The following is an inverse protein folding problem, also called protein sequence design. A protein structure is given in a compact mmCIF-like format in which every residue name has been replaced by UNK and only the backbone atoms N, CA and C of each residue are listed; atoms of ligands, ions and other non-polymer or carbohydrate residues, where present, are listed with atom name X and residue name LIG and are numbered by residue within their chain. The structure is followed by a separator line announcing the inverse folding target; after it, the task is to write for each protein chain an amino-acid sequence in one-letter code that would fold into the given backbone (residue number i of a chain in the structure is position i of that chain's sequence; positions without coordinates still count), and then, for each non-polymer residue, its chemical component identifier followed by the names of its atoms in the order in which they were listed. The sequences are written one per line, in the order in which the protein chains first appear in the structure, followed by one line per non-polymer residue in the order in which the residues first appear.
data_IF_111465121583
#
_entry.id   IF_111465121583
#
_cell.length_a   1.000
_cell.length_b   1.000
_cell.length_c   1.000
_cell.angle_alpha   90.00
_cell.angle_beta   90.00
_cell.angle_gamma   90.00
#
_symmetry.space_group_name_H-M   'P 1'
#
loop_
_entity.id
_entity.type
_entity.pdbx_description
1 polymer ?
#
# COMPACT_ATOMS: atom_id res chain seq x y z
N UNK A 1 27.86 -18.00 22.58
CA UNK A 1 26.74 -17.86 21.36
C UNK A 1 27.11 -17.98 20.28
N UNK A 2 26.56 -19.03 18.70
CA UNK A 2 27.28 -18.92 17.58
C UNK A 2 26.16 -17.60 16.61
N UNK A 3 27.09 -17.02 15.83
CA UNK A 3 26.39 -16.35 15.03
C UNK A 3 25.61 -16.82 14.02
N UNK A 4 25.12 -17.80 14.21
CA UNK A 4 24.46 -18.76 12.64
C UNK A 4 23.05 -18.57 12.28
N UNK A 5 22.47 -17.63 12.90
CA UNK A 5 20.69 -17.64 12.48
C UNK A 5 20.45 -16.04 12.25
N UNK A 6 20.86 -14.99 11.82
CA UNK A 6 20.26 -13.80 11.47
C UNK A 6 20.39 -14.36 9.51
N UNK A 7 19.61 -15.35 9.05
CA UNK A 7 19.59 -15.37 7.82
C UNK A 7 18.82 -14.27 7.12
N UNK A 8 19.28 -13.50 6.18
CA UNK A 8 18.60 -12.59 6.02
C UNK A 8 17.96 -12.90 4.83
N UNK A 9 16.10 -12.53 5.71
CA UNK A 9 15.34 -12.28 4.62
C UNK A 9 15.45 -11.38 3.49
N UNK A 10 14.85 -11.32 2.40
CA UNK A 10 15.13 -10.55 1.03
C UNK A 10 13.59 -9.99 1.02
N UNK A 11 12.55 -10.76 1.76
CA UNK A 11 10.75 -10.69 1.84
C UNK A 11 10.24 -11.25 2.77
N UNK A 12 8.91 -10.25 3.10
CA UNK A 12 8.15 -10.71 4.33
C UNK A 12 6.69 -10.26 3.51
N UNK A 13 6.17 -11.56 3.49
CA UNK A 13 4.45 -11.47 2.82
C UNK A 13 3.73 -10.32 3.95
N UNK A 14 2.85 -9.64 3.40
CA UNK A 14 1.92 -8.90 3.97
C UNK A 14 0.93 -9.49 3.78
N UNK A 15 0.69 -9.35 2.12
CA UNK A 15 -1.21 -9.92 1.45
C UNK A 15 -0.88 -10.29 0.76
N UNK A 16 -1.50 -11.70 0.16
CA UNK A 16 -2.55 -12.17 -1.01
C UNK A 16 -3.37 -11.81 -1.36
N UNK A 17 -3.58 -11.54 -2.68
CA UNK A 17 -5.21 -11.16 -2.94
C UNK A 17 -5.96 -12.70 -3.99
N UNK A 18 -5.23 -13.93 -3.77
CA UNK A 18 -5.36 -14.80 -4.10
C UNK A 18 -6.85 -15.65 -4.25
N UNK A 19 -7.82 -15.68 -2.99
CA UNK A 19 -9.14 -15.82 -2.84
C UNK A 19 -9.93 -15.19 -1.90
N UNK A 20 -11.20 -15.50 -2.28
CA UNK A 20 -12.13 -15.00 -1.53
C UNK A 20 -12.03 -14.50 -0.09
N UNK A 21 -11.79 -15.48 0.56
CA UNK A 21 -11.22 -15.57 1.92
C UNK A 21 -10.10 -13.97 2.26
N UNK A 22 -9.25 -13.90 1.22
CA UNK A 22 -8.25 -12.81 1.39
C UNK A 22 -9.20 -11.62 0.75
N UNK A 23 -9.88 -11.39 -0.06
CA UNK A 23 -10.69 -10.22 -0.43
C UNK A 23 -11.84 -9.90 1.39
N UNK A 24 -12.22 -10.97 1.88
CA UNK A 24 -12.61 -10.71 2.93
C UNK A 24 -11.90 -9.95 3.91
N UNK A 25 -10.51 -9.78 3.93
CA UNK A 25 -9.85 -9.33 4.77
C UNK A 25 -9.79 -7.93 4.57
N UNK A 26 -10.19 -7.20 3.16
CA UNK A 26 -10.53 -6.04 2.93
C UNK A 26 -12.07 -4.89 2.69
N UNK A 27 -11.72 -3.76 3.03
CA UNK A 27 -13.13 -2.83 3.27
C UNK A 27 -12.79 -2.53 2.16
N UNK A 28 -13.63 -2.04 1.35
CA UNK A 28 -14.11 -1.50 0.11
C UNK A 28 -14.74 -0.22 0.80
N UNK A 29 -14.45 0.96 -0.09
CA UNK A 29 -14.99 2.32 0.59
C UNK A 29 -15.12 3.42 -0.55
N UNK A 30 -16.14 4.08 -1.15
CA UNK A 30 -15.73 5.04 -1.40
C UNK A 30 -17.05 6.71 -1.44
N UNK A 31 -17.19 7.72 -2.12
CA UNK A 31 -17.78 8.94 -1.95
C UNK A 31 -19.12 8.55 -2.14
N UNK A 32 -19.66 7.26 -2.21
CA UNK A 32 -21.11 6.87 -2.31
C UNK A 32 -21.17 6.33 -0.86
N UNK A 33 -20.40 6.29 0.11
CA UNK A 33 -20.87 6.10 1.51
C UNK A 33 -21.09 7.65 2.58
N UNK A 34 -20.77 8.91 1.85
CA UNK A 34 -21.45 10.23 2.20
C UNK A 34 -22.08 10.66 1.45
N UNK A 35 -22.83 9.81 0.42
CA UNK A 35 -23.84 10.53 -0.92
C UNK A 35 -23.11 10.54 -2.49
N UNK A 36 -21.96 10.58 -2.69
CA UNK A 36 -21.39 10.86 -3.72
C UNK A 36 -22.17 9.70 -4.68
N UNK A 37 -22.04 9.82 -6.25
CA UNK A 37 -21.45 8.52 -7.33
C UNK A 37 -20.72 7.89 -7.59
N UNK A 38 -20.09 7.85 -6.98
CA UNK A 38 -18.68 6.85 -7.19
C UNK A 38 -18.91 5.52 -6.77
N UNK A 39 -18.97 4.63 -7.83
CA UNK A 39 -18.57 2.84 -7.17
C UNK A 39 -17.14 2.31 -7.04
N UNK A 40 -17.40 1.49 -6.12
CA UNK A 40 -15.56 0.74 -6.01
C UNK A 40 -16.09 -1.04 -5.52
N UNK A 41 -15.44 -1.98 -6.23
CA UNK A 41 -15.66 -3.34 -5.75
C UNK A 41 -14.19 -3.89 -5.76
N UNK A 42 -14.15 -4.81 -4.76
CA UNK A 42 -12.84 -5.53 -4.79
C UNK A 42 -13.43 -7.36 -5.15
N UNK A 43 -13.14 -7.89 -5.92
CA UNK A 43 -13.29 -9.04 -6.34
C UNK A 43 -12.15 -10.12 -6.78
N UNK A 44 -12.20 -11.22 -6.86
CA UNK A 44 -11.11 -12.56 -7.27
C UNK A 44 -11.48 -12.39 -8.56
N UNK A 45 -10.92 -11.95 -9.02
CA UNK A 45 -10.57 -12.59 -10.90
C UNK A 45 -10.35 -14.00 -11.35
N UNK A 46 -10.61 -14.89 -12.10
CA UNK A 46 -10.51 -15.94 -13.06
C UNK A 46 -9.11 -16.94 -12.93
N UNK A 47 -7.99 -15.27 -12.56
CA UNK A 47 -6.73 -15.77 -12.56
C UNK A 47 -6.34 -15.81 -11.12
N UNK A 48 -7.06 -15.65 -10.56
CA UNK A 48 -7.06 -15.90 -8.67
C UNK A 48 -6.01 -14.24 -8.52
N UNK A 49 -6.32 -13.52 -8.90
CA UNK A 49 -5.92 -12.37 -8.16
C UNK A 49 -7.08 -10.77 -7.89
N UNK A 50 -6.95 -10.13 -6.75
CA UNK A 50 -7.78 -9.16 -6.17
C UNK A 50 -8.11 -7.74 -7.28
N UNK A 51 -9.07 -7.87 -8.03
CA UNK A 51 -9.39 -7.35 -8.89
C UNK A 51 -10.21 -5.98 -7.94
N UNK A 52 -9.62 -4.75 -7.65
CA UNK A 52 -9.62 -3.37 -7.36
C UNK A 52 -10.89 -2.73 -8.86
N UNK A 53 -11.98 -2.07 -9.18
CA UNK A 53 -12.31 -1.39 -9.99
C UNK A 53 -14.20 -1.07 -9.33
N UNK A 54 -14.03 0.00 -10.44
CA UNK A 54 -15.54 0.77 -10.56
C UNK A 54 -15.48 2.13 -11.49
N UNK A 55 -15.99 2.80 -10.90
CA UNK A 55 -16.26 4.31 -11.87
C UNK A 55 -16.17 5.46 -10.59
N UNK A 56 -15.27 6.07 -10.92
CA UNK A 56 -15.31 7.55 -10.12
C UNK A 56 -15.97 8.98 -10.69
N UNK A 57 -16.88 9.19 -10.00
CA UNK A 57 -17.91 10.29 -10.68
C UNK A 57 -17.53 11.85 -9.39
N UNK A 58 -17.28 12.92 -10.65
CA UNK A 58 -16.83 13.84 -9.54
C UNK A 58 -18.59 14.79 -8.73
N UNK A 59 -19.85 14.74 -9.33
CA UNK A 59 -21.29 15.01 -9.02
C UNK A 59 -21.16 14.74 -7.64
N UNK A 60 -21.87 16.53 -7.44
CA UNK A 60 -22.01 16.07 -6.17
C UNK A 60 -23.73 16.75 -5.84
N UNK A 61 -24.84 15.48 -5.18
CA UNK A 61 -25.83 15.75 -4.91
C UNK A 61 -26.26 17.00 -4.71
N UNK A 62 -27.30 17.88 -5.28
CA UNK A 62 -27.79 19.05 -4.72
C UNK A 62 -28.04 19.69 -3.61
N UNK A 63 -28.86 18.56 -3.13
CA UNK A 63 -28.99 18.41 -0.93
C UNK A 63 -27.95 17.87 -0.58
N UNK A 64 -26.89 17.41 -0.57
CA UNK A 64 -25.69 16.48 -0.29
C UNK A 64 -24.92 17.84 1.03
N UNK A 65 -25.10 17.45 2.15
CA UNK A 65 -23.92 17.92 3.00
C UNK A 65 -22.57 17.72 2.17
N UNK A 66 -22.00 17.19 1.65
CA UNK A 66 -20.94 16.80 0.75
C UNK A 66 -20.25 18.23 0.54
N UNK A 67 -18.90 18.42 0.79
CA UNK A 67 -17.84 19.21 0.44
C UNK A 67 -17.34 18.91 -0.77
N UNK A 68 -16.59 17.76 -0.89
CA UNK A 68 -15.63 16.79 -1.96
C UNK A 68 -16.50 15.57 -2.15
N UNK A 69 -16.39 15.43 -3.12
CA UNK A 69 -16.79 13.97 -3.64
C UNK A 69 -15.71 13.49 -4.97
N UNK A 70 -15.53 12.34 -5.35
CA UNK A 70 -14.82 11.82 -6.53
C UNK A 70 -13.81 10.74 -5.67
N UNK A 71 -14.22 9.86 -4.73
CA UNK A 71 -12.78 8.87 -4.02
C UNK A 71 -13.37 7.52 -3.99
N UNK A 72 -12.79 6.23 -4.29
CA UNK A 72 -13.09 5.32 -4.06
C UNK A 72 -11.68 4.67 -3.63
N UNK A 73 -11.63 3.55 -2.53
CA UNK A 73 -10.75 3.12 -1.74
C UNK A 73 -10.82 1.74 -1.45
N UNK A 74 -9.98 0.78 -1.42
CA UNK A 74 -10.04 -0.20 -0.63
C UNK A 74 -8.49 -0.38 0.89
N UNK A 75 -8.82 -0.85 1.89
CA UNK A 75 -8.53 -1.05 3.18
C UNK A 75 -8.21 -2.36 3.67
N UNK A 76 -7.17 -2.92 4.24
CA UNK A 76 -7.26 -3.96 4.62
C UNK A 76 -7.59 -3.77 5.98
N UNK A 77 -8.34 -4.91 6.71
CA UNK A 77 -8.93 -4.78 8.05
C UNK A 77 -7.37 -5.14 9.12
N UNK A 78 -7.54 -4.76 10.40
CA UNK A 78 -6.68 -4.50 11.37
C UNK A 78 -6.76 -6.27 11.55
N UNK A 79 -5.53 -6.76 11.61
CA UNK A 79 -5.44 -8.78 12.40
C UNK A 79 -6.02 -8.48 13.74
N UNK A 80 -6.83 -9.62 13.56
CA UNK A 80 -7.51 -9.50 14.77
C UNK A 80 -6.50 -9.42 15.83
N UNK A 81 -6.42 -9.51 16.99
CA UNK A 81 -5.48 -10.05 18.26
C UNK A 81 -5.84 -11.61 18.48
N UNK A 82 -4.70 -11.97 17.76
CA UNK A 82 -4.02 -13.47 18.41
C UNK A 82 -3.28 -13.09 19.80
N UNK A 83 -3.99 -13.49 20.73
CA UNK A 83 -3.32 -12.91 22.18
C UNK A 83 -2.88 -11.52 22.04
N UNK A 84 -1.98 -11.21 23.46
CA UNK A 84 -1.51 -10.13 24.28
C UNK A 84 -0.62 -9.38 23.09
N UNK A 85 0.33 -9.01 22.00
CA UNK A 85 0.58 -9.09 20.82
C UNK A 85 -0.35 -8.10 20.12
N UNK A 86 0.01 -7.08 19.61
CA UNK A 86 -0.71 -6.14 18.36
C UNK A 86 0.06 -6.91 17.28
N UNK A 87 -1.29 -7.29 16.35
CA UNK A 87 -0.89 -7.70 15.22
C UNK A 87 -0.47 -6.52 14.03
N UNK A 88 0.79 -6.29 14.47
CA UNK A 88 0.92 -5.10 13.80
C UNK A 88 2.51 -6.22 12.91
N UNK A 89 3.01 -5.28 11.81
CA UNK A 89 4.26 -5.27 11.18
C UNK A 89 5.30 -4.69 11.36
N UNK A 90 6.55 -5.64 11.91
CA UNK A 90 7.83 -4.93 11.46
C UNK A 90 8.49 -5.15 10.47
N UNK A 91 8.00 -3.58 9.67
CA UNK A 91 9.03 -3.49 8.03
C UNK A 91 10.28 -2.93 8.54
N UNK A 92 10.60 -2.56 9.52
CA UNK A 92 12.41 -1.99 10.19
C UNK A 92 13.43 -2.43 8.80
N UNK A 93 13.51 -4.32 8.60
CA UNK A 93 14.48 -4.90 8.17
C UNK A 93 14.37 -4.75 6.85
N UNK A 94 13.28 -3.80 5.60
CA UNK A 94 13.08 -3.84 4.89
C UNK A 94 13.09 -2.33 4.30
N UNK A 95 13.15 -2.63 3.18
CA UNK A 95 13.58 -1.36 2.49
C UNK A 95 12.09 -0.37 1.55
N UNK A 96 11.69 -1.52 1.37
CA UNK A 96 10.43 -0.75 0.22
C UNK A 96 9.12 -1.87 0.69
N UNK A 97 7.74 -1.38 0.55
CA UNK A 97 6.85 -1.91 0.04
C UNK A 97 6.69 -2.23 -1.39
N UNK A 98 6.45 -3.14 -1.50
CA UNK A 98 6.63 -3.78 -2.80
C UNK A 98 5.04 -4.34 -2.92
N UNK A 99 4.66 -3.93 -4.31
CA UNK A 99 3.27 -4.60 -4.83
C UNK A 99 3.59 -5.46 -6.31
N UNK A 100 2.74 -6.50 -6.46
CA UNK A 100 2.47 -6.58 -7.72
C UNK A 100 1.26 -6.55 -8.11
N UNK A 101 1.10 -5.64 -9.19
CA UNK A 101 -0.18 -4.90 -9.98
C UNK A 101 0.07 -5.27 -11.46
N UNK A 102 -1.14 -5.03 -12.00
CA UNK A 102 -1.75 -4.30 -13.33
C UNK A 102 -2.61 -3.63 -13.32
N UNK A 103 -2.26 -2.25 -13.68
CA UNK A 103 -3.56 -1.56 -13.41
C UNK A 103 -3.62 -0.54 -14.85
N UNK A 104 -4.33 -0.11 -14.91
CA UNK A 104 -4.53 1.14 -15.85
C UNK A 104 -4.05 2.57 -15.85
N UNK A 105 -4.48 4.38 -15.89
CA UNK A 105 -3.04 4.93 -15.99
C UNK A 105 -3.51 5.84 -15.13
N UNK A 106 -4.21 5.50 -13.90
CA UNK A 106 -5.66 6.25 -12.97
C UNK A 106 -3.81 6.31 -11.97
N UNK A 107 -4.18 7.32 -11.10
CA UNK A 107 -3.37 8.00 -10.39
C UNK A 107 -3.77 7.60 -9.21
N UNK A 108 -3.38 6.20 -8.39
CA UNK A 108 -3.59 5.19 -7.57
C UNK A 108 -2.72 6.14 -6.15
N UNK A 109 -3.12 5.80 -4.56
CA UNK A 109 -2.38 6.40 -4.00
C UNK A 109 -2.40 4.88 -2.75
N UNK A 110 -1.06 4.59 -2.14
CA UNK A 110 -1.09 3.25 -0.95
C UNK A 110 -0.62 4.32 -0.31
N UNK A 111 -1.54 3.66 1.00
CA UNK A 111 -1.41 4.00 2.21
C UNK A 111 -1.36 3.25 3.21
N UNK A 112 -0.85 3.37 4.42
CA UNK A 112 -0.29 2.76 5.40
C UNK A 112 -0.76 3.62 6.45
N UNK A 113 -1.38 2.56 7.63
CA UNK A 113 -1.55 3.22 8.79
C UNK A 113 -0.67 2.56 9.72
N UNK A 114 -0.34 3.02 10.52
CA UNK A 114 0.70 2.41 12.10
C UNK A 114 -0.46 2.76 13.50
N UNK A 115 0.51 1.97 14.21
CA UNK A 115 -0.50 1.96 15.51
C UNK A 115 -0.16 3.22 16.55
N UNK A 116 -0.08 4.29 15.52
CA UNK A 116 0.06 6.10 16.50
C UNK A 116 -1.10 6.39 17.67
N UNK A 117 -0.88 7.39 18.36
CA UNK A 117 -1.53 7.59 19.02
C UNK A 117 -2.80 8.53 18.35
N UNK A 118 -2.50 9.37 17.39
CA UNK A 118 -3.52 9.99 16.22
C UNK A 118 -3.94 8.84 15.29
N UNK A 119 -5.49 8.10 15.92
CA UNK A 119 -5.84 7.43 14.93
C UNK A 119 -5.89 8.00 13.27
N UNK A 120 -6.03 8.92 13.63
CA UNK A 120 -5.91 9.33 11.79
C UNK A 120 -4.96 10.17 10.84
N UNK A 121 -3.71 9.53 11.64
CA UNK A 121 -2.50 9.79 10.96
C UNK A 121 -2.19 8.25 9.48
N UNK A 122 -2.07 9.18 8.33
CA UNK A 122 -2.06 8.18 7.37
C UNK A 122 -0.89 8.35 6.28
N UNK A 123 -0.11 7.59 6.13
CA UNK A 123 1.10 7.27 5.23
C UNK A 123 0.56 7.41 3.65
N UNK A 124 1.19 8.18 2.75
CA UNK A 124 0.85 8.13 1.59
C UNK A 124 1.56 8.06 0.68
N UNK A 125 1.42 6.94 -0.48
CA UNK A 125 2.75 7.18 -1.62
C UNK A 125 2.22 7.21 -2.75
N UNK A 126 2.43 7.98 -4.02
CA UNK A 126 1.88 7.24 -5.21
C UNK A 126 2.17 6.20 -5.65
N UNK A 127 1.54 5.35 -6.38
CA UNK A 127 1.68 3.93 -7.46
C UNK A 127 1.59 4.29 -8.48
N UNK A 128 2.90 4.60 -9.50
CA UNK A 128 2.68 4.75 -10.34
C UNK A 128 2.93 3.52 -11.32
N UNK A 129 2.38 3.21 -11.99
CA UNK A 129 2.62 2.46 -13.19
C UNK A 129 3.45 3.06 -14.33
N UNK A 130 4.40 2.23 -14.88
CA UNK A 130 4.92 2.05 -16.17
C UNK A 130 4.53 1.54 -17.07
N UNK A 131 3.90 0.31 -16.60
CA UNK A 131 3.51 -0.11 -17.96
C UNK A 131 2.06 -0.43 -18.01
N UNK A 132 0.72 0.62 -18.09
CA UNK A 132 -0.29 -0.34 -17.97
C UNK A 132 -1.09 -1.17 -18.60
N UNK A 133 -1.64 -2.07 -18.20
CA UNK A 133 -2.19 -3.43 -18.78
C UNK A 133 -1.47 -4.41 -18.59
N UNK A 134 -0.09 -3.97 -18.28
CA UNK A 134 0.72 -5.64 -17.97
C UNK A 134 1.08 -5.37 -16.31
N UNK A 135 1.53 -6.89 -15.91
CA UNK A 135 2.14 -6.92 -14.54
C UNK A 135 3.21 -6.47 -14.54
N UNK A 136 3.49 -5.47 -13.56
CA UNK A 136 4.79 -5.21 -12.79
C UNK A 136 4.60 -5.27 -11.07
N UNK A 137 6.09 -5.20 -11.24
CA UNK A 137 6.36 -5.22 -9.46
C UNK A 137 6.56 -3.51 -9.21
N UNK A 138 5.68 -2.54 -8.12
CA UNK A 138 6.43 -1.59 -8.04
C UNK A 138 6.55 -1.53 -6.65
N UNK A 139 8.15 -0.96 -6.71
CA UNK A 139 8.53 -0.71 -5.15
C UNK A 139 8.41 0.70 -4.73
N UNK A 140 8.37 0.77 -3.65
CA UNK A 140 7.92 2.09 -3.29
C UNK A 140 8.59 1.97 -1.77
N UNK A 141 9.81 3.43 -1.32
CA UNK A 141 10.45 3.03 -0.49
C UNK A 141 9.63 3.69 0.63
N UNK A 142 9.92 3.00 2.01
CA UNK A 142 9.13 3.76 3.17
C UNK A 142 9.65 4.90 3.31
N UNK A 143 10.59 5.40 3.29
CA UNK A 143 10.79 6.27 3.73
C UNK A 143 10.69 7.72 2.98
N UNK A 144 10.04 7.50 1.53
CA UNK A 144 9.00 8.40 0.86
C UNK A 144 7.27 8.45 1.04
N UNK A 145 7.14 7.75 1.76
CA UNK A 145 5.40 7.88 2.51
C UNK A 145 5.72 8.87 3.14
N UNK A 146 4.53 10.09 2.59
CA UNK A 146 3.97 11.32 3.40
C UNK A 146 3.07 11.28 4.61
N UNK A 147 3.22 11.33 5.53
CA UNK A 147 2.11 11.56 6.69
C UNK A 147 1.24 12.81 6.09
N UNK A 148 0.02 12.21 6.04
CA UNK A 148 -1.34 13.15 5.96
C UNK A 148 -2.39 13.15 7.11
N UNK A 149 -2.89 13.90 7.79
CA UNK A 149 -3.82 14.09 8.45
C UNK A 149 -5.47 14.55 7.84
N UNK A 150 -6.24 13.83 7.88
CA UNK A 150 -7.35 14.24 7.22
C UNK A 150 -7.49 14.29 5.39
N UNK A 151 -6.35 14.28 5.29
CA UNK A 151 -5.74 14.98 3.41
C UNK A 151 -5.06 15.72 3.33
N UNK A 152 -4.83 16.58 5.02
CA UNK A 152 -4.05 17.42 4.81
C UNK A 152 -2.88 17.61 5.47
N UNK A 153 -1.67 17.86 4.28
CA UNK A 153 -0.38 17.02 4.39
C UNK A 153 0.24 18.22 5.70
N UNK A 154 1.15 17.37 6.15
CA UNK A 154 1.49 17.95 7.60
C UNK A 154 3.37 17.99 7.10
N UNK A 155 3.30 19.48 7.65
CA UNK A 155 4.78 20.09 6.98
C UNK A 155 5.93 19.49 7.24
N UNK A 156 5.68 19.11 8.46
CA UNK A 156 7.47 18.07 9.06
C UNK A 156 7.07 16.85 8.57
N UNK A 157 8.11 16.52 8.00
CA UNK A 157 8.45 15.14 7.90
C UNK A 157 8.52 14.58 9.22
N UNK A 158 7.06 13.36 9.45
CA UNK A 158 7.09 12.41 10.55
C UNK A 158 7.42 11.28 9.76
N UNK A 159 8.09 10.07 10.64
CA UNK A 159 8.87 9.24 9.98
C UNK A 159 7.70 8.27 10.23
N UNK A 160 7.50 7.34 9.66
CA UNK A 160 6.92 6.15 9.99
C UNK A 160 7.19 5.23 11.29
N UNK A 161 5.79 4.84 12.34
CA UNK A 161 6.41 3.68 12.64
C UNK A 161 6.46 2.67 12.75
N UNK A 162 7.62 2.41 11.65
CA UNK A 162 7.92 1.14 10.65
C UNK A 162 7.17 -0.76 11.23
N UNK A 163 7.68 -0.24 12.86
CA UNK A 163 7.88 -0.83 13.67
C UNK A 163 6.16 -1.53 14.18
N UNK A 164 5.30 -0.83 13.81
CA UNK A 164 4.05 -0.66 13.76
C UNK A 164 3.19 -0.74 13.01
N UNK A 165 3.39 -1.46 11.93
CA UNK A 165 2.35 -0.92 10.62
C UNK A 165 1.14 -1.58 10.55
N UNK A 166 -0.10 -1.57 10.91
CA UNK A 166 -1.45 -1.84 11.05
C UNK A 166 -2.31 -2.48 9.40
N UNK A 167 -2.27 -1.45 8.59
CA UNK A 167 -3.03 -1.59 7.76
C UNK A 167 -2.31 -0.95 6.43
N UNK A 168 -2.47 -1.54 5.36
CA UNK A 168 -2.72 -1.12 3.99
C UNK A 168 -3.76 -0.67 3.51
N UNK A 169 -3.71 0.54 2.75
CA UNK A 169 -5.32 0.63 1.25
C UNK A 169 -4.54 1.10 0.14
N UNK A 170 -5.37 1.21 -0.57
CA UNK A 170 -5.14 1.38 -1.98
C UNK A 170 -6.57 2.48 -2.49
N UNK A 171 -6.27 3.92 -2.96
CA UNK A 171 -7.14 4.57 -3.08
C UNK A 171 -7.01 5.65 -4.45
N UNK A 172 -7.78 5.86 -4.61
CA UNK A 172 -8.07 7.00 -6.23
C UNK A 172 -9.34 7.96 -5.57
N UNK A 173 -8.59 9.08 -5.56
CA UNK A 173 -9.03 10.27 -5.84
C UNK A 173 -8.32 11.31 -6.81
N UNK A 174 -7.82 11.37 -7.97
CA UNK A 174 -7.36 11.91 -9.29
C UNK A 174 -8.18 13.27 -9.57
N UNK A 175 -9.29 13.04 -9.13
CA UNK A 175 -10.51 14.55 -10.02
C UNK A 175 -10.61 13.82 -11.21
N UNK A 176 -10.53 12.82 -11.95
CA UNK A 176 -10.76 12.31 -13.29
C UNK A 176 -12.30 11.34 -13.08
N UNK A 177 -13.40 12.01 -13.64
CA UNK A 177 -14.44 11.20 -13.73
C UNK A 177 -14.25 9.62 -14.96
N UNK A 178 -14.50 8.57 -14.60
CA UNK A 178 -14.43 7.32 -15.74
C UNK A 178 -13.97 5.86 -14.91
N UNK A 179 -14.10 5.10 -15.57
CA UNK A 179 -13.46 3.72 -14.92
C UNK A 179 -12.01 3.87 -14.36
N UNK A 180 -12.24 2.43 -13.65
CA UNK A 180 -10.66 2.88 -12.63
C UNK A 180 -10.73 1.19 -12.59
N UNK A 181 -9.21 0.39 -12.71
CA UNK A 181 -9.17 -0.82 -12.55
C UNK A 181 -7.92 -0.93 -12.56
N UNK A 182 -7.77 -1.66 -11.47
CA UNK A 182 -6.14 -1.77 -10.78
C UNK A 182 -6.85 -3.63 -10.18
N UNK A 183 -5.69 -4.52 -11.11
CA UNK A 183 -5.45 -5.72 -10.60
C UNK A 183 -4.65 -6.18 -9.71
N UNK A 184 -4.40 -6.41 -8.58
CA UNK A 184 -3.47 -7.14 -7.07
C UNK A 184 -3.53 -8.19 -6.87
N UNK A 185 -2.23 -8.87 -7.33
CA UNK A 185 -1.41 -10.13 -6.99
C UNK A 185 -1.07 -10.35 -5.30
N UNK A 186 -0.27 -9.74 -5.23
CA UNK A 186 0.35 -9.59 -3.82
C UNK A 186 1.14 -7.96 -2.94
N UNK A 187 1.24 -8.13 -2.13
CA UNK A 187 2.00 -7.04 -1.32
C UNK A 187 3.03 -7.45 -0.14
N UNK A 188 4.05 -7.21 -0.36
CA UNK A 188 5.36 -7.49 0.65
C UNK A 188 6.39 -6.50 0.86
N UNK A 189 6.69 -6.44 1.92
CA UNK A 189 7.94 -5.85 2.58
C UNK A 189 9.26 -6.42 1.65
N UNK A 190 9.89 -5.89 1.07
CA UNK A 190 11.09 -6.60 0.36
C UNK A 190 12.37 -5.28 0.53
N UNK A 191 14.03 -6.05 0.34
CA UNK A 191 14.57 -5.94 -0.16
C UNK A 191 15.40 -6.28 -1.76
N UNK A 192 15.83 -5.44 -2.24
CA UNK A 192 16.09 -6.23 -3.65
C UNK A 192 17.93 -6.36 -3.27
N UNK A 193 18.43 -6.90 -3.74
CA UNK A 193 19.63 -7.80 -3.80
C UNK A 193 20.70 -6.61 -3.59
N UNK A 194 20.58 -5.43 -3.68
CA UNK A 194 21.56 -4.47 -3.52
C UNK A 194 21.50 -3.24 -2.01
N UNK A 195 20.31 -4.01 -1.27
CA UNK A 195 19.61 -3.58 -0.18
C UNK A 195 19.27 -4.28 1.44
N UNK A 196 19.62 -3.71 1.98
CA UNK A 196 19.36 -4.12 3.67
C UNK A 196 18.67 -3.05 4.79
N UNK A 197 17.41 -3.22 4.43
CA UNK A 197 17.13 -2.09 5.14
C UNK A 197 16.58 -0.60 4.87
N UNK A 198 16.94 0.43 5.77
CA UNK A 198 17.41 1.40 4.89
C UNK A 198 19.32 2.13 4.71
N UNK A 199 19.82 0.70 4.56
CA UNK A 199 21.37 0.57 4.15
C UNK A 199 21.45 -0.19 3.31
N UNK A 200 22.94 0.57 1.96
CA UNK A 200 22.72 -0.55 0.71
C UNK A 200 23.89 -1.67 1.41
N UNK A 201 23.71 -2.73 0.69
CA UNK A 201 24.07 -4.12 0.84
C UNK A 201 25.50 -3.70 0.23
N UNK A 202 26.96 -3.60 0.76
CA UNK A 202 27.80 -3.71 0.64
C UNK A 202 28.42 -4.92 0.24
N UNK A 203 28.91 -4.59 -1.20
CA UNK A 203 29.27 -6.16 -1.84
C UNK A 203 31.01 -6.17 -1.58
N UNK A 204 31.38 -6.70 -0.49
CA UNK A 204 32.56 -6.88 -0.02
C UNK A 204 33.26 -7.95 -1.15
N UNK A 205 32.39 -8.58 -2.23
CA UNK A 205 33.23 -9.50 -3.47
C UNK A 205 33.88 -8.45 -4.58
N UNK A 206 33.37 -7.51 -4.50
CA UNK A 206 33.54 -6.33 -5.98
C UNK A 206 34.86 -5.55 -5.21
N UNK A 207 35.26 -5.08 -4.37
CA UNK A 207 36.03 -4.15 -3.77
C UNK A 207 37.76 -5.37 -4.11
N UNK A 208 37.52 -6.44 -4.28
CA UNK A 208 38.70 -7.26 -4.43
C UNK A 208 39.63 -7.07 -5.73
N UNK A 209 38.66 -6.35 -6.77
CA UNK A 209 39.41 -6.40 -8.55
C UNK A 209 39.69 -5.09 -8.59
N UNK A 210 39.61 -3.86 -7.95
CA UNK A 210 40.28 -2.28 -8.32
C UNK A 210 41.76 -2.11 -7.55
N UNK A 211 42.80 -2.90 -6.87
CA UNK A 211 43.97 -2.71 -7.09
C UNK A 211 44.29 -3.75 -8.14
N UNK A 212 45.08 -3.04 -9.21
CA UNK A 212 45.76 -3.51 -9.83
C UNK A 212 46.83 -2.14 -10.38
#
# INVERSE_FOLDING_TARGET
MSLEHLKWKPEMDMYKLNTAADVDRWVVGSDKDIGGYSTAKLEITEANTGLFHGHLSQDIPNDAKIVRSGYAAIRSKKNEKVMLQEAAWDTVPFRYLSLRVKGDRRKYLVNISTSSFIKTDLYQHRLFLRTPGQWEIVHLPFRFFAMTNNGSFVSQHIDMYREMVETIGISLSDKQPGPFRLEIDWIKATNTEDTDGDYDRMDYGRMKFRFR
#
